data_IF_210897148071
#
_entry.id   IF_210897148071
#
_cell.length_a   1.000
_cell.length_b   1.000
_cell.length_c   1.000
_cell.angle_alpha   90.00
_cell.angle_beta   90.00
_cell.angle_gamma   90.00
#
_symmetry.space_group_name_H-M   'P 1'
#
loop_
_entity.id
_entity.type
_entity.pdbx_description
1 polymer ?
#
# COMPACT_ATOMS: atom_id res chain seq x y z
N UNK A 1 0.47 23.84 6.11
CA UNK A 1 -0.47 22.68 5.59
C UNK A 1 -0.67 21.71 6.05
N UNK A 2 -1.50 21.51 6.66
CA UNK A 2 -1.72 20.02 7.64
C UNK A 2 -3.31 20.27 7.62
N UNK A 3 -3.63 19.82 6.18
CA UNK A 3 -5.23 19.63 5.93
C UNK A 3 -5.45 17.63 6.60
N UNK A 4 -5.59 17.83 7.86
CA UNK A 4 -5.89 16.55 8.20
C UNK A 4 -7.82 16.83 7.97
N UNK A 5 -8.64 16.35 7.30
CA UNK A 5 -10.01 16.76 6.76
C UNK A 5 -10.11 14.97 7.60
N UNK A 6 -10.75 15.66 9.23
CA UNK A 6 -11.40 14.61 9.55
C UNK A 6 -12.55 14.51 9.54
N UNK A 7 -13.07 13.33 8.43
CA UNK A 7 -14.22 13.18 8.05
C UNK A 7 -15.25 12.24 9.95
N UNK A 8 -15.39 13.16 10.41
CA UNK A 8 -16.22 12.81 11.83
C UNK A 8 -17.79 12.34 10.56
N UNK A 9 -17.97 11.29 10.90
CA UNK A 9 -19.08 10.48 10.54
C UNK A 9 -19.65 9.92 11.67
N UNK A 10 -20.62 11.41 12.61
CA UNK A 10 -21.23 11.59 13.10
C UNK A 10 -22.98 11.31 12.11
N UNK A 11 -23.86 10.78 12.28
CA UNK A 11 -24.46 9.76 13.20
C UNK A 11 -24.97 8.53 12.52
N UNK A 12 -25.16 7.06 13.58
CA UNK A 12 -26.24 6.25 13.10
C UNK A 12 -25.69 5.04 13.98
N UNK A 13 -26.77 4.42 15.43
CA UNK A 13 -27.16 3.65 16.08
C UNK A 13 -26.14 2.68 16.17
N UNK A 14 -25.51 2.64 17.32
CA UNK A 14 -24.94 1.25 18.39
C UNK A 14 -23.78 0.16 17.47
N UNK A 15 -23.13 0.82 15.81
CA UNK A 15 -22.29 0.07 15.38
C UNK A 15 -20.64 1.10 15.28
N UNK A 16 -19.74 0.10 16.33
CA UNK A 16 -18.22 0.56 16.59
C UNK A 16 -18.41 1.51 15.43
N UNK A 17 -17.80 2.84 15.76
CA UNK A 17 -17.43 4.23 15.17
C UNK A 17 -16.03 3.73 14.76
N UNK A 18 -15.61 3.12 13.53
CA UNK A 18 -14.50 2.96 12.82
C UNK A 18 -13.97 4.54 12.40
N UNK A 19 -12.90 4.94 12.86
CA UNK A 19 -12.07 6.35 12.20
C UNK A 19 -11.81 6.30 11.14
N UNK A 20 -12.49 6.69 9.97
CA UNK A 20 -11.65 6.59 8.65
C UNK A 20 -10.76 7.88 8.42
N UNK A 21 -9.87 7.55 7.64
CA UNK A 21 -8.43 8.66 7.56
C UNK A 21 -8.20 8.53 5.42
N UNK A 22 -8.96 9.58 5.15
CA UNK A 22 -8.86 9.77 4.10
C UNK A 22 -7.48 10.16 3.29
N UNK A 23 -7.10 10.02 1.96
CA UNK A 23 -6.41 10.43 1.19
C UNK A 23 -6.97 12.07 0.41
N UNK A 24 -6.87 13.42 0.93
CA UNK A 24 -7.04 14.46 0.07
C UNK A 24 -6.86 14.41 -1.29
N UNK A 25 -6.23 13.86 -1.67
CA UNK A 25 -5.24 13.62 -3.45
C UNK A 25 -6.55 12.93 -3.90
N UNK A 26 -6.41 11.57 -3.83
CA UNK A 26 -7.34 10.44 -4.26
C UNK A 26 -8.48 9.69 -3.75
N UNK A 27 -8.88 10.57 -2.44
CA UNK A 27 -10.07 10.31 -1.52
C UNK A 27 -10.16 8.56 -1.45
N UNK A 28 -8.94 8.06 -1.55
CA UNK A 28 -8.82 6.44 -1.01
C UNK A 28 -8.43 6.64 1.03
N UNK A 29 -9.76 6.02 1.34
CA UNK A 29 -9.91 5.65 2.73
C UNK A 29 -8.92 4.84 3.23
N UNK A 30 -8.46 4.70 4.51
CA UNK A 30 -8.01 3.91 5.37
C UNK A 30 -8.60 3.90 7.21
N UNK A 31 -8.25 2.27 7.37
CA UNK A 31 -8.87 2.71 8.63
C UNK A 31 -7.53 2.94 9.76
N UNK A 32 -6.24 3.14 9.33
CA UNK A 32 -5.16 3.73 10.54
C UNK A 32 -4.12 5.23 9.57
N UNK A 33 -4.21 5.87 10.41
CA UNK A 33 -3.97 6.95 10.30
C UNK A 33 -2.37 6.46 9.47
N UNK A 34 -1.53 5.70 9.66
CA UNK A 34 -0.51 5.14 9.45
C UNK A 34 -0.43 5.08 8.13
N UNK A 35 -1.58 3.84 7.66
CA UNK A 35 -1.54 3.75 6.43
C UNK A 35 -1.70 5.00 5.55
N UNK A 36 -2.70 5.78 5.47
CA UNK A 36 -3.00 6.78 5.38
C UNK A 36 -1.61 7.68 4.84
N UNK A 37 -0.78 8.09 5.84
CA UNK A 37 0.80 8.58 5.51
C UNK A 37 1.92 7.43 4.78
N UNK A 38 1.50 6.22 4.93
CA UNK A 38 2.38 5.76 4.34
C UNK A 38 1.83 5.86 2.57
N UNK A 39 0.95 5.80 2.31
CA UNK A 39 -0.18 5.98 1.20
C UNK A 39 0.62 7.36 0.62
N UNK A 40 0.31 8.18 1.16
CA UNK A 40 0.38 9.88 0.82
C UNK A 40 1.61 9.88 0.30
N UNK A 41 2.63 9.14 1.33
CA UNK A 41 4.06 9.44 1.50
C UNK A 41 5.16 8.78 -0.12
N UNK A 42 4.01 7.35 -0.11
CA UNK A 42 5.48 6.18 -1.04
C UNK A 42 3.85 5.85 -2.02
N UNK A 43 2.75 5.98 -2.51
CA UNK A 43 1.72 5.34 -3.41
C UNK A 43 0.98 6.42 -4.05
N UNK A 44 0.56 7.50 -3.32
CA UNK A 44 -0.24 8.24 -3.87
C UNK A 44 0.00 9.27 -5.15
N UNK A 45 -0.38 9.26 -6.32
CA UNK A 45 0.50 10.05 -8.02
C UNK A 45 1.57 9.32 -8.34
N UNK A 46 2.29 8.30 -7.62
CA UNK A 46 3.04 7.39 -8.11
C UNK A 46 2.78 6.09 -8.77
N UNK A 47 3.68 6.45 -9.63
CA UNK A 47 4.05 5.22 -10.70
C UNK A 47 4.69 4.05 -10.02
N UNK A 48 4.00 2.35 -10.53
CA UNK A 48 5.36 1.74 -10.05
C UNK A 48 6.57 1.34 -10.33
N UNK A 49 7.29 1.32 -9.57
CA UNK A 49 9.05 1.29 -9.99
C UNK A 49 9.69 0.22 -9.76
N UNK A 50 8.64 -0.68 -8.82
CA UNK A 50 9.60 -1.95 -8.73
C UNK A 50 8.92 -3.30 -9.91
N UNK A 51 9.80 -3.34 -10.83
CA UNK A 51 9.62 -4.17 -11.98
C UNK A 51 9.64 -5.55 -11.60
N UNK A 52 8.62 -6.63 -11.69
CA UNK A 52 9.11 -7.99 -11.45
C UNK A 52 9.83 -8.45 -13.64
N UNK A 53 10.84 -8.81 -13.27
CA UNK A 53 11.71 -9.26 -14.17
C UNK A 53 10.68 -11.08 -15.05
N UNK A 54 10.28 -11.14 -13.96
CA UNK A 54 9.48 -12.42 -14.77
C UNK A 54 8.20 -12.83 -15.46
N UNK A 55 7.10 -11.21 -14.80
CA UNK A 55 5.89 -11.39 -15.40
C UNK A 55 5.89 -9.84 -15.38
N UNK A 56 4.45 -9.55 -15.95
CA UNK A 56 4.36 -7.77 -16.39
C UNK A 56 4.10 -7.16 -15.30
N UNK A 57 4.07 -7.56 -13.90
CA UNK A 57 3.50 -7.51 -12.86
C UNK A 57 4.51 -6.12 -12.01
N UNK A 58 4.03 -5.24 -11.26
CA UNK A 58 5.00 -4.04 -11.06
C UNK A 58 4.16 -4.01 -9.74
N UNK A 59 5.61 -3.37 -8.74
CA UNK A 59 5.06 -2.83 -7.20
C UNK A 59 5.04 -1.19 -7.17
N UNK A 60 4.31 -0.34 -6.40
CA UNK A 60 5.30 0.79 -6.09
C UNK A 60 5.66 1.00 -4.41
N UNK A 61 5.68 -0.51 -3.94
CA UNK A 61 6.29 -0.76 -2.84
C UNK A 61 7.33 -1.72 -2.98
N UNK A 62 8.32 -1.70 -2.00
CA UNK A 62 9.20 -3.21 -1.73
C UNK A 62 8.68 -4.31 -1.25
N UNK A 63 8.04 -3.79 -0.36
CA UNK A 63 8.08 -5.26 0.28
C UNK A 63 6.54 -6.14 -0.62
N UNK A 64 5.49 -5.31 -1.08
CA UNK A 64 4.50 -5.48 -1.81
C UNK A 64 5.24 -6.35 -3.13
N UNK A 65 6.45 -5.93 -3.68
CA UNK A 65 7.42 -6.76 -4.66
C UNK A 65 8.11 -7.81 -4.44
N UNK A 66 8.78 -7.74 -2.92
CA UNK A 66 9.08 -9.12 -2.40
C UNK A 66 8.30 -10.40 -2.39
N UNK A 67 7.30 -9.77 -1.63
CA UNK A 67 6.19 -10.76 -1.41
C UNK A 67 5.54 -11.11 -2.43
N UNK A 68 5.47 -10.25 -3.70
CA UNK A 68 5.09 -10.66 -4.89
C UNK A 68 6.56 -12.01 -5.74
N UNK A 69 7.53 -11.88 -5.20
CA UNK A 69 8.26 -12.60 -5.52
C UNK A 69 8.34 -13.80 -4.99
N UNK A 70 8.09 -13.75 -3.54
CA UNK A 70 8.23 -15.36 -3.17
C UNK A 70 7.02 -16.21 -3.18
N UNK A 71 5.95 -15.60 -3.54
CA UNK A 71 4.58 -15.75 -3.59
C UNK A 71 4.42 -16.60 -5.14
N UNK A 72 5.00 -15.88 -6.10
CA UNK A 72 4.44 -16.40 -7.39
C UNK A 72 5.88 -16.45 -8.38
N UNK A 73 7.08 -16.57 -8.01
CA UNK A 73 8.37 -16.95 -8.60
C UNK A 73 9.40 -17.20 -7.28
N UNK A 74 8.61 -18.28 -6.26
CA UNK A 74 9.23 -18.99 -5.19
C UNK A 74 10.70 -19.60 -6.00
N UNK A 75 10.47 -19.97 -7.11
CA UNK A 75 11.40 -21.74 -7.56
C UNK A 75 12.51 -20.43 -8.15
N UNK A 76 12.28 -19.16 -8.60
CA UNK A 76 13.60 -18.35 -9.25
C UNK A 76 14.13 -17.35 -7.93
N UNK A 77 13.74 -17.35 -6.63
CA UNK A 77 14.54 -16.83 -5.93
C UNK A 77 15.84 -17.40 -5.39
N UNK A 78 15.77 -19.01 -5.58
CA UNK A 78 16.58 -19.90 -5.32
C UNK A 78 17.70 -20.17 -5.80
N UNK A 79 17.44 -19.81 -7.26
CA UNK A 79 18.40 -20.10 -8.14
C UNK A 79 19.54 -18.81 -7.82
N UNK A 80 19.11 -17.33 -7.38
CA UNK A 80 20.21 -16.69 -7.06
C UNK A 80 21.29 -16.68 -6.09
N UNK A 81 20.96 -17.68 -4.97
CA UNK A 81 21.33 -17.81 -3.47
C UNK A 81 22.39 -19.37 -4.14
N UNK A 82 22.49 -19.86 -5.25
CA UNK A 82 23.10 -21.46 -5.08
C UNK A 82 24.19 -21.30 -6.22
N UNK A 83 25.08 -19.84 -6.25
CA UNK A 83 26.47 -19.41 -7.03
C UNK A 83 27.44 -18.90 -6.40
N UNK A 84 27.15 -19.34 -5.22
CA UNK A 84 28.60 -19.03 -4.17
C UNK A 84 29.29 -20.65 -3.43
#
# INVERSE_FOLDING_TARGET
MEGNIFLDLLETDGSKSSRIYECDTCLKSYNQLASLYRHKKHECGKQPHFYCPFCPHMSKRKDNFNSHMIRKHANHLKATLASE
#
